data_IF_585773666140
#
_entry.id   IF_585773666140
#
_cell.length_a   1.000
_cell.length_b   1.000
_cell.length_c   1.000
_cell.angle_alpha   90.00
_cell.angle_beta   90.00
_cell.angle_gamma   90.00
#
_symmetry.space_group_name_H-M   'P 1'
#
loop_
_entity.id
_entity.type
_entity.pdbx_description
1 polymer ?
#
# COMPACT_ATOMS: atom_id res chain seq x y z
N UNK A 1 1.74 -6.37 30.09
CA UNK A 1 2.06 -7.06 28.40
C UNK A 1 1.63 -5.80 28.15
N UNK A 2 1.88 -5.10 26.80
CA UNK A 2 1.84 -4.26 26.08
C UNK A 2 0.56 -4.69 25.11
N UNK A 3 -0.40 -3.67 24.98
CA UNK A 3 -1.57 -4.25 24.63
C UNK A 3 -1.63 -4.89 23.04
N UNK A 4 -0.47 -4.48 22.24
CA UNK A 4 0.03 -4.73 21.10
C UNK A 4 0.26 -6.34 21.54
N UNK A 5 0.83 -6.82 22.23
CA UNK A 5 1.78 -7.98 22.28
C UNK A 5 0.73 -8.81 22.80
N UNK A 6 -0.52 -8.51 23.83
CA UNK A 6 -2.27 -9.42 24.11
C UNK A 6 -2.77 -9.55 22.62
N UNK A 7 -2.56 -8.60 22.24
CA UNK A 7 -3.46 -8.64 20.59
C UNK A 7 -2.66 -9.78 19.77
N UNK A 8 -1.76 -9.64 19.73
CA UNK A 8 -0.59 -10.74 19.00
C UNK A 8 -0.51 -12.05 19.07
N UNK A 9 -0.56 -11.85 20.93
CA UNK A 9 -0.82 -13.74 21.39
C UNK A 9 -2.14 -14.34 21.29
N UNK A 10 -3.00 -13.30 21.48
CA UNK A 10 -4.53 -13.59 20.87
C UNK A 10 -4.76 -14.18 19.38
N UNK A 11 -4.10 -13.74 19.07
CA UNK A 11 -4.41 -14.11 17.23
C UNK A 11 -3.39 -15.24 16.96
N UNK A 12 -2.42 -15.29 17.77
CA UNK A 12 -1.49 -16.32 17.60
C UNK A 12 -2.55 -17.61 18.02
N UNK A 13 -2.76 -17.58 19.32
CA UNK A 13 -3.00 -18.68 19.56
C UNK A 13 -4.89 -19.12 19.42
N UNK A 14 -5.58 -17.82 18.61
CA UNK A 14 -6.66 -17.92 17.81
C UNK A 14 -5.84 -19.09 16.24
N UNK A 15 -5.39 -18.58 15.82
CA UNK A 15 -5.04 -19.59 14.16
C UNK A 15 -4.35 -20.52 14.90
N UNK A 16 -3.63 -20.92 16.16
CA UNK A 16 -2.96 -22.19 16.24
C UNK A 16 -4.44 -23.07 16.22
N UNK A 17 -5.56 -22.96 17.29
CA UNK A 17 -7.05 -22.75 17.43
C UNK A 17 -7.54 -23.78 16.03
N UNK A 18 -7.87 -22.87 15.35
CA UNK A 18 -7.77 -23.01 13.94
C UNK A 18 -7.79 -23.65 13.15
N UNK A 19 -6.00 -24.20 13.07
CA UNK A 19 -5.01 -24.36 12.67
C UNK A 19 -5.34 -26.30 13.14
N UNK A 20 -5.24 -26.87 14.14
CA UNK A 20 -5.42 -28.03 14.95
C UNK A 20 -7.23 -28.39 14.41
N UNK A 21 -8.05 -27.68 14.70
CA UNK A 21 -9.33 -27.64 14.13
C UNK A 21 -9.41 -28.55 12.53
N UNK A 22 -9.13 -27.33 11.95
CA UNK A 22 -8.87 -27.80 10.09
C UNK A 22 -8.28 -28.95 10.06
N UNK A 23 -6.98 -29.72 10.96
CA UNK A 23 -6.23 -30.85 10.46
C UNK A 23 -7.39 -31.96 10.80
N UNK A 24 -8.07 -31.58 12.55
CA UNK A 24 -8.41 -32.70 13.26
C UNK A 24 -9.82 -32.98 11.77
N UNK A 25 -10.81 -32.18 11.37
CA UNK A 25 -11.93 -31.89 10.99
C UNK A 25 -11.42 -33.19 9.19
N UNK A 26 -10.02 -32.88 8.64
CA UNK A 26 -9.52 -33.22 7.18
C UNK A 26 -9.07 -34.91 7.81
N UNK A 27 -8.31 -35.40 8.75
CA UNK A 27 -8.02 -36.56 9.13
C UNK A 27 -8.85 -37.09 9.98
N UNK A 28 -9.53 -36.53 10.43
CA UNK A 28 -10.46 -37.81 11.75
C UNK A 28 -11.94 -37.48 11.48
N UNK A 29 -12.92 -37.30 10.30
CA UNK A 29 -14.10 -36.55 9.79
C UNK A 29 -15.29 -37.43 11.11
N UNK A 30 -14.73 -38.47 11.78
CA UNK A 30 -15.18 -39.54 12.79
C UNK A 30 -17.09 -40.02 12.34
N UNK A 31 -17.86 -40.34 13.53
CA UNK A 31 -19.26 -40.28 13.51
C UNK A 31 -19.40 -38.96 13.19
N UNK A 32 -19.73 -37.34 13.65
CA UNK A 32 -20.07 -36.44 13.87
C UNK A 32 -20.20 -35.51 12.47
N UNK A 33 -19.56 -35.87 11.63
CA UNK A 33 -19.44 -35.45 10.69
C UNK A 33 -19.51 -36.00 9.13
N UNK A 34 -20.39 -35.83 8.06
CA UNK A 34 -20.71 -36.51 6.81
C UNK A 34 -19.33 -37.42 6.28
N UNK A 35 -19.24 -38.55 6.19
CA UNK A 35 -18.26 -38.97 5.50
C UNK A 35 -17.44 -38.32 4.22
N UNK A 36 -18.68 -37.41 3.28
CA UNK A 36 -18.02 -36.99 2.42
C UNK A 36 -17.75 -35.30 2.30
N UNK A 37 -17.36 -34.60 3.34
CA UNK A 37 -16.84 -33.46 3.80
C UNK A 37 -15.73 -33.25 3.83
N UNK A 38 -15.20 -34.07 4.24
CA UNK A 38 -13.81 -33.80 4.25
C UNK A 38 -13.04 -34.03 2.72
N UNK A 39 -13.63 -34.65 1.81
CA UNK A 39 -13.24 -34.58 0.46
C UNK A 39 -13.56 -33.02 -0.33
N UNK A 40 -15.01 -32.90 0.33
CA UNK A 40 -15.54 -31.35 -0.34
C UNK A 40 -14.23 -30.00 0.30
N UNK A 41 -14.08 -30.33 1.80
CA UNK A 41 -13.15 -29.40 2.11
C UNK A 41 -11.86 -29.72 1.71
N UNK A 42 -11.05 -30.69 1.15
CA UNK A 42 -9.69 -30.48 0.99
C UNK A 42 -10.02 -30.34 -0.72
N UNK A 43 -10.92 -30.52 -1.52
CA UNK A 43 -11.13 -29.64 -2.51
C UNK A 43 -11.44 -28.28 -2.90
N UNK A 44 -11.77 -27.82 -2.03
CA UNK A 44 -12.31 -26.36 -1.64
C UNK A 44 -11.41 -25.71 -1.66
N UNK A 45 -10.39 -26.17 -0.57
CA UNK A 45 -8.96 -25.52 0.00
C UNK A 45 -7.69 -25.62 -1.22
N UNK A 46 -7.94 -26.93 -1.75
CA UNK A 46 -7.40 -27.30 -2.89
C UNK A 46 -7.19 -26.48 -4.55
N UNK A 47 -8.74 -25.97 -4.75
CA UNK A 47 -9.13 -25.25 -5.27
C UNK A 47 -9.01 -23.47 -5.15
N UNK A 48 -9.11 -23.76 -4.04
CA UNK A 48 -8.62 -21.74 -3.49
C UNK A 48 -7.05 -21.28 -3.45
N UNK A 49 -5.79 -22.86 -3.29
CA UNK A 49 -4.72 -22.66 -3.68
C UNK A 49 -4.57 -22.57 -4.90
N UNK A 50 -4.86 -23.09 -5.90
CA UNK A 50 -4.87 -22.95 -7.45
C UNK A 50 -5.28 -21.59 -7.72
N UNK A 51 -5.99 -21.38 -7.33
CA UNK A 51 -6.46 -19.90 -7.40
C UNK A 51 -5.98 -18.70 -7.31
N UNK A 52 -5.46 -18.78 -6.05
CA UNK A 52 -4.29 -17.71 -5.58
C UNK A 52 -3.35 -17.54 -6.81
N UNK A 53 -2.64 -18.92 -6.23
CA UNK A 53 -1.60 -19.21 -7.50
C UNK A 53 -1.75 -18.62 -8.91
N UNK A 54 -2.81 -19.39 -9.72
CA UNK A 54 -3.45 -19.15 -11.05
C UNK A 54 -3.92 -17.58 -11.19
N UNK A 55 -4.11 -16.92 -9.95
CA UNK A 55 -4.76 -15.48 -10.24
C UNK A 55 -3.66 -14.47 -9.84
N UNK A 56 -2.46 -14.81 -9.56
CA UNK A 56 -1.24 -14.50 -9.22
C UNK A 56 -0.70 -13.93 -10.71
N UNK A 57 -0.36 -15.21 -10.96
CA UNK A 57 -0.25 -15.66 -12.91
C UNK A 57 -0.78 -14.93 -13.72
N UNK A 58 -2.18 -14.70 -13.84
CA UNK A 58 -3.23 -14.11 -15.16
C UNK A 58 -2.96 -12.94 -14.84
N UNK A 59 -2.86 -12.32 -13.81
CA UNK A 59 -2.60 -10.83 -13.14
C UNK A 59 -1.20 -10.07 -14.03
N UNK A 60 -0.44 -11.19 -13.47
CA UNK A 60 1.17 -10.55 -14.47
C UNK A 60 1.01 -10.68 -16.09
N UNK A 61 0.58 -11.86 -16.13
CA UNK A 61 0.57 -12.16 -17.44
C UNK A 61 -0.67 -11.02 -18.58
N UNK A 62 -1.44 -10.61 -17.57
CA UNK A 62 -2.47 -9.56 -18.28
C UNK A 62 -1.52 -8.19 -18.07
N UNK A 63 -0.61 -7.82 -16.81
CA UNK A 63 -0.03 -6.81 -17.17
C UNK A 63 0.88 -6.77 -18.56
N UNK A 64 1.58 -8.29 -18.14
CA UNK A 64 2.49 -8.02 -19.92
C UNK A 64 2.09 -8.02 -20.74
N UNK A 65 0.72 -8.56 -21.10
CA UNK A 65 0.23 -8.17 -22.36
C UNK A 65 -0.55 -6.79 -22.19
N UNK A 66 -0.82 -6.01 -21.57
CA UNK A 66 -1.34 -4.58 -21.96
C UNK A 66 -0.25 -3.76 -21.27
N UNK A 67 0.72 -3.74 -21.10
CA UNK A 67 1.89 -3.10 -20.85
C UNK A 67 2.29 -3.33 -22.43
N UNK A 68 2.49 -2.30 -23.04
CA UNK A 68 3.08 -1.57 -24.42
C UNK A 68 4.76 -1.47 -24.09
N UNK A 69 5.88 -2.06 -24.57
CA UNK A 69 7.00 -2.11 -24.49
C UNK A 69 7.83 -0.89 -24.01
N UNK A 70 8.32 -0.76 -22.63
CA UNK A 70 8.01 1.01 -21.90
C UNK A 70 9.10 1.67 -23.21
N UNK A 71 8.02 3.04 -22.96
CA UNK A 71 9.06 3.82 -23.79
C UNK A 71 9.93 4.56 -23.67
N UNK A 72 11.02 4.65 -24.85
CA UNK A 72 12.24 4.95 -24.61
C UNK A 72 12.70 6.17 -23.53
N UNK A 73 13.59 6.17 -23.06
CA UNK A 73 13.67 6.67 -21.67
C UNK A 73 14.21 8.24 -21.81
N UNK A 74 14.56 8.57 -22.82
CA UNK A 74 14.76 9.84 -23.37
C UNK A 74 13.69 10.83 -23.32
N UNK A 75 12.44 10.53 -23.80
CA UNK A 75 10.91 10.92 -23.50
C UNK A 75 10.66 11.44 -22.30
N UNK A 76 10.80 10.34 -21.42
CA UNK A 76 10.44 10.55 -20.18
C UNK A 76 11.50 11.78 -19.14
N UNK A 77 12.66 11.26 -19.51
CA UNK A 77 13.90 11.75 -18.63
C UNK A 77 13.59 13.96 -19.49
N UNK A 78 13.14 13.76 -20.17
CA UNK A 78 12.56 14.89 -21.11
C UNK A 78 11.87 15.68 -20.46
N UNK A 79 10.19 15.24 -20.05
CA UNK A 79 9.45 15.44 -19.78
C UNK A 79 9.43 15.63 -18.30
N UNK A 80 10.16 15.18 -17.66
CA UNK A 80 10.37 14.86 -16.22
C UNK A 80 11.09 15.95 -15.74
N UNK A 81 12.20 16.19 -16.98
CA UNK A 81 12.79 17.38 -16.73
C UNK A 81 12.40 18.76 -16.48
N UNK A 82 11.42 18.86 -17.61
CA UNK A 82 10.83 20.31 -17.87
C UNK A 82 9.52 20.56 -16.89
N UNK A 83 8.63 19.59 -16.32
CA UNK A 83 7.94 19.58 -15.07
C UNK A 83 8.94 20.20 -14.00
N UNK A 84 10.31 19.41 -13.42
CA UNK A 84 10.87 20.13 -12.40
C UNK A 84 11.40 21.21 -12.46
N UNK A 85 11.72 21.59 -13.87
CA UNK A 85 12.28 23.17 -14.06
C UNK A 85 11.01 24.07 -13.65
N UNK A 86 10.20 23.82 -13.86
CA UNK A 86 8.61 24.80 -14.21
C UNK A 86 8.48 24.86 -12.16
N UNK A 87 8.36 23.67 -11.85
CA UNK A 87 8.61 23.57 -10.41
C UNK A 87 9.45 24.58 -9.66
N UNK A 88 10.66 24.70 -10.05
CA UNK A 88 11.63 25.62 -9.39
C UNK A 88 11.02 26.99 -9.38
N UNK A 89 10.89 26.93 -10.96
CA UNK A 89 10.82 28.31 -11.18
C UNK A 89 9.58 29.07 -10.50
N UNK A 90 8.49 28.18 -10.49
CA UNK A 90 7.05 28.64 -9.39
C UNK A 90 7.70 28.93 -7.63
N UNK A 91 8.24 27.82 -7.25
CA UNK A 91 9.00 28.55 -5.88
C UNK A 91 9.79 29.42 -5.89
N UNK A 92 10.82 29.65 -6.83
CA UNK A 92 11.80 30.98 -7.31
C UNK A 92 10.51 32.04 -7.43
N UNK A 93 9.55 32.40 -7.91
CA UNK A 93 9.19 32.94 -8.26
C UNK A 93 7.70 33.60 -6.91
N UNK A 94 7.10 32.54 -6.14
CA UNK A 94 6.46 32.63 -4.87
C UNK A 94 7.23 33.27 -3.52
N UNK A 95 8.86 32.82 -3.75
CA UNK A 95 9.85 33.41 -2.52
C UNK A 95 10.04 34.52 -3.12
N UNK A 96 10.16 35.01 -4.64
CA UNK A 96 10.30 36.39 -4.79
C UNK A 96 9.30 37.33 -4.77
N UNK A 97 8.09 36.75 -4.60
CA UNK A 97 6.50 37.31 -3.68
C UNK A 97 6.79 37.89 -2.84
N UNK A 98 6.70 36.74 -1.73
CA UNK A 98 6.83 37.07 -0.73
C UNK A 98 7.97 37.84 0.27
N UNK A 99 9.46 38.18 -0.26
CA UNK A 99 10.16 39.11 0.32
C UNK A 99 10.02 40.26 0.40
N UNK A 100 9.66 41.20 -0.68
CA UNK A 100 8.89 42.42 -1.07
C UNK A 100 8.29 42.92 -0.01
N UNK A 101 6.97 41.67 0.45
CA UNK A 101 6.14 42.19 1.69
C UNK A 101 6.54 42.38 2.82
N UNK A 102 7.22 41.69 2.90
CA UNK A 102 8.58 41.30 4.32
C UNK A 102 9.46 43.24 4.87
N UNK A 103 9.66 42.84 3.84
CA UNK A 103 10.90 44.26 3.96
C UNK A 103 10.48 45.96 4.11
N UNK A 104 9.39 45.84 3.36
CA UNK A 104 8.49 46.70 3.88
C UNK A 104 7.77 47.54 4.72
N UNK A 105 7.73 46.79 5.96
CA UNK A 105 7.39 46.67 6.84
C UNK A 105 8.14 46.91 8.18
N UNK A 106 9.16 47.24 8.31
CA UNK A 106 10.10 47.77 9.55
C UNK A 106 9.93 49.10 8.99
N UNK A 107 10.07 49.59 7.91
CA UNK A 107 10.45 51.18 8.01
C UNK A 107 9.44 51.91 8.91
N UNK A 108 8.03 52.10 8.69
CA UNK A 108 6.84 52.49 9.40
C UNK A 108 6.78 52.82 10.49
N UNK A 109 7.43 51.40 11.16
CA UNK A 109 7.21 51.28 13.13
C UNK A 109 7.99 51.98 13.74
N UNK A 110 9.23 52.22 12.85
CA UNK A 110 10.10 53.76 13.66
C UNK A 110 10.06 55.04 13.73
N UNK A 111 9.05 55.55 13.16
CA UNK A 111 8.84 56.72 12.49
C UNK A 111 7.88 57.61 13.62
N UNK A 112 7.33 56.50 14.76
CA UNK A 112 5.93 56.95 15.02
C UNK A 112 6.18 56.95 17.06
N UNK A 113 7.32 56.69 17.03
CA UNK A 113 8.42 56.58 18.53
C UNK A 113 8.30 58.11 19.25
N UNK A 114 8.65 59.16 18.92
CA UNK A 114 8.71 60.22 19.54
C UNK A 114 7.90 61.36 19.76
N UNK A 115 6.60 61.01 21.18
CA UNK A 115 6.02 62.14 21.40
C UNK A 115 5.93 61.64 23.10
#
# INVERSE_FOLDING_TARGET
MSKDQVIGVLLVLVSIVVIVLYIWFVFFPGWLVPPWIDIVVLKLTGTAAIIVVFGILAWIGYTLATTPPPKPIEEIEKELEQELKELERREAEERKEERPAEEAKPEEAKAEGQQ
#
